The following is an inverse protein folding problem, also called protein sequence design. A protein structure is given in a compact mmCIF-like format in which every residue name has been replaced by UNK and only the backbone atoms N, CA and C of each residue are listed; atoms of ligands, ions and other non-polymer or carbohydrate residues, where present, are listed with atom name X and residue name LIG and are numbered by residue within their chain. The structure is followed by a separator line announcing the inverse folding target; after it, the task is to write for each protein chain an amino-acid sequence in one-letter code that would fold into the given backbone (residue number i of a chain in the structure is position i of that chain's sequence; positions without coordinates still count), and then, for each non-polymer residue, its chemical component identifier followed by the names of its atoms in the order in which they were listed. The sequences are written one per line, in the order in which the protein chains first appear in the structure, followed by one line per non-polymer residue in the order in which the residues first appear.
data_IF_503741328739
#
_entry.id   IF_503741328739
#
_cell.length_a   1.000
_cell.length_b   1.000
_cell.length_c   1.000
_cell.angle_alpha   90.00
_cell.angle_beta   90.00
_cell.angle_gamma   90.00
#
_symmetry.space_group_name_H-M   'P 1'
#
loop_
_entity.id
_entity.type
_entity.pdbx_description
1 polymer ?
#
# COMPACT_ATOMS: atom_id res chain seq x y z
N UNK A 1 -22.12 -31.39 32.71
CA UNK A 1 -21.25 -31.96 31.68
C UNK A 1 -22.49 -31.53 30.63
N UNK A 2 -22.18 -30.80 29.83
CA UNK A 2 -20.74 -29.77 29.13
C UNK A 2 -20.92 -28.72 28.72
N UNK A 3 -19.70 -28.23 28.25
CA UNK A 3 -19.56 -26.74 27.28
C UNK A 3 -20.77 -25.73 27.29
N UNK A 4 -19.96 -24.22 27.52
CA UNK A 4 -18.41 -24.10 27.02
C UNK A 4 -18.76 -22.99 25.95
N UNK A 5 -19.30 -21.64 25.78
CA UNK A 5 -19.67 -20.69 25.00
C UNK A 5 -18.48 -19.70 25.05
N UNK A 6 -17.35 -20.24 24.60
CA UNK A 6 -16.17 -18.95 24.93
C UNK A 6 -16.18 -18.31 23.27
N UNK A 7 -16.69 -17.45 22.45
CA UNK A 7 -16.52 -16.85 21.35
C UNK A 7 -16.42 -15.53 21.85
N UNK A 8 -15.58 -14.79 22.02
CA UNK A 8 -14.65 -14.61 20.62
C UNK A 8 -14.57 -13.27 20.08
N UNK A 9 -13.98 -11.89 20.70
CA UNK A 9 -14.29 -10.63 20.08
C UNK A 9 -13.12 -9.96 21.14
N UNK A 10 -11.82 -10.00 20.46
CA UNK A 10 -10.71 -9.21 20.78
C UNK A 10 -9.84 -8.78 19.85
N UNK A 11 -10.19 -8.26 18.20
CA UNK A 11 -9.36 -7.57 17.28
C UNK A 11 -9.48 -6.54 16.90
N UNK A 12 -10.17 -5.88 17.37
CA UNK A 12 -10.74 -4.34 17.16
C UNK A 12 -9.96 -3.25 17.89
N UNK A 13 -9.14 -3.10 18.83
CA UNK A 13 -8.27 -2.65 20.07
C UNK A 13 -7.30 -2.11 19.04
N UNK A 14 -6.40 -2.85 18.62
CA UNK A 14 -4.88 -2.50 18.12
C UNK A 14 -4.92 -1.31 17.14
N UNK A 15 -5.80 -1.72 15.72
CA UNK A 15 -5.49 -1.36 14.85
C UNK A 15 -6.48 0.35 15.01
N UNK A 16 -7.32 0.57 15.90
CA UNK A 16 -7.74 1.76 16.24
C UNK A 16 -6.66 2.97 17.13
N UNK A 17 -5.37 1.95 17.58
CA UNK A 17 -4.78 2.86 18.62
C UNK A 17 -3.53 3.05 17.35
N UNK A 18 -2.99 2.31 16.82
CA UNK A 18 -2.38 2.84 15.40
C UNK A 18 -2.58 3.83 14.68
N UNK A 19 -4.05 3.95 14.49
CA UNK A 19 -4.54 5.87 13.82
C UNK A 19 -4.73 6.59 14.16
N UNK A 20 -4.59 6.51 15.94
CA UNK A 20 -4.68 7.20 16.77
C UNK A 20 -3.16 8.11 17.14
N UNK A 21 -2.07 6.98 17.06
CA UNK A 21 -0.66 7.52 16.83
C UNK A 21 -0.89 7.76 15.46
N UNK A 22 -0.79 7.81 14.22
CA UNK A 22 -0.61 8.49 12.97
C UNK A 22 -1.26 9.71 13.19
N UNK A 23 -1.42 10.34 13.84
CA UNK A 23 -2.10 11.77 14.22
C UNK A 23 -1.38 13.08 14.85
N UNK A 24 -0.12 12.82 15.28
CA UNK A 24 1.18 13.17 15.59
C UNK A 24 2.08 12.97 15.38
N UNK A 25 2.43 12.37 14.40
CA UNK A 25 4.07 12.10 13.61
C UNK A 25 4.59 13.53 13.65
N UNK A 26 5.13 14.09 14.86
CA UNK A 26 6.11 15.21 14.13
C UNK A 26 7.37 15.10 14.42
N UNK A 27 8.10 13.47 14.43
CA UNK A 27 9.89 13.35 14.99
C UNK A 27 9.77 12.41 14.34
N UNK A 28 11.35 11.46 13.98
CA UNK A 28 11.95 10.82 14.03
C UNK A 28 11.69 9.46 14.92
N UNK A 29 11.19 9.88 16.02
CA UNK A 29 11.04 9.19 17.09
C UNK A 29 9.92 8.63 17.39
N UNK A 30 9.30 9.21 17.06
CA UNK A 30 7.71 9.19 16.83
C UNK A 30 7.33 8.43 15.50
N UNK A 31 7.83 8.66 14.76
CA UNK A 31 7.61 7.55 13.44
C UNK A 31 8.21 6.22 13.78
N UNK A 32 8.99 6.03 14.48
CA UNK A 32 9.53 5.02 14.94
C UNK A 32 9.14 3.99 15.57
N UNK A 33 8.62 4.69 16.78
CA UNK A 33 7.61 4.44 17.42
C UNK A 33 5.92 3.28 16.73
N UNK A 34 5.76 4.56 15.83
CA UNK A 34 4.75 4.12 14.66
C UNK A 34 5.25 2.19 14.16
N UNK A 35 6.66 2.69 13.45
CA UNK A 35 7.32 1.60 12.59
C UNK A 35 7.24 0.24 13.45
N UNK A 36 7.51 0.15 14.74
CA UNK A 36 7.37 -0.54 15.32
C UNK A 36 5.97 -1.43 15.87
N UNK A 37 4.69 -0.37 16.07
CA UNK A 37 3.36 -0.65 16.34
C UNK A 37 2.87 -1.40 14.44
N UNK A 38 3.49 -1.54 13.78
CA UNK A 38 3.10 -2.15 12.69
C UNK A 38 2.92 -3.41 12.32
N UNK A 39 3.73 -4.00 13.83
CA UNK A 39 3.84 -5.46 13.57
C UNK A 39 4.51 -6.21 11.95
N UNK A 40 5.69 -5.66 12.23
CA UNK A 40 6.12 -6.13 10.86
C UNK A 40 7.38 -7.17 11.58
N UNK A 41 7.97 -7.75 10.23
CA UNK A 41 9.26 -9.34 10.84
C UNK A 41 10.44 -7.94 11.22
N UNK A 42 10.88 -9.06 12.61
CA UNK A 42 12.23 -8.01 13.02
C UNK A 42 13.25 -7.33 11.85
N UNK A 43 13.32 -8.15 11.28
CA UNK A 43 14.38 -7.63 10.36
C UNK A 43 13.75 -6.61 9.14
N UNK A 44 12.93 -6.48 8.91
CA UNK A 44 11.89 -5.54 8.01
C UNK A 44 11.88 -3.90 9.00
N UNK A 45 11.64 -4.36 10.27
CA UNK A 45 11.62 -3.31 11.56
C UNK A 45 12.80 -2.61 11.61
N UNK A 46 14.13 -3.09 11.17
CA UNK A 46 15.49 -2.88 12.03
C UNK A 46 15.76 -2.03 10.92
N UNK A 47 15.36 -2.79 9.65
CA UNK A 47 15.98 -2.43 8.52
C UNK A 47 15.14 -0.79 8.43
N UNK A 48 14.00 -1.04 8.09
CA UNK A 48 13.09 0.65 8.06
C UNK A 48 13.61 1.29 9.05
N UNK A 49 13.65 1.51 10.58
CA UNK A 49 14.00 2.38 11.06
C UNK A 49 15.54 2.11 11.01
N UNK A 50 16.64 1.95 10.55
CA UNK A 50 18.18 2.29 9.86
C UNK A 50 17.99 3.17 8.79
N UNK A 51 16.86 2.68 7.84
CA UNK A 51 16.96 3.29 6.28
C UNK A 51 16.69 4.70 6.93
N UNK A 52 15.40 4.88 7.71
CA UNK A 52 14.75 6.41 8.50
C UNK A 52 16.32 7.16 9.28
N UNK A 53 16.91 6.53 10.08
CA UNK A 53 18.07 7.21 10.74
C UNK A 53 19.28 7.80 9.48
N UNK A 54 19.40 7.07 8.59
CA UNK A 54 20.60 7.19 7.54
C UNK A 54 20.17 8.40 6.50
N UNK A 55 18.75 8.84 6.59
CA UNK A 55 18.13 9.50 5.78
C UNK A 55 17.36 10.26 5.89
N UNK A 56 17.70 11.40 7.28
CA UNK A 56 16.87 12.00 7.85
C UNK A 56 16.15 13.26 6.37
N UNK A 57 16.48 13.39 5.40
CA UNK A 57 16.83 14.61 4.20
C UNK A 57 15.17 13.89 3.99
N UNK A 58 14.65 12.80 3.91
CA UNK A 58 13.29 12.46 3.56
C UNK A 58 12.76 11.54 4.70
N UNK A 59 12.64 12.67 5.55
CA UNK A 59 11.52 12.01 6.78
C UNK A 59 10.16 12.67 6.61
N UNK A 60 9.98 13.62 5.86
CA UNK A 60 8.37 14.03 5.37
C UNK A 60 7.71 12.59 4.30
N UNK A 61 8.48 12.32 3.35
CA UNK A 61 8.26 11.12 2.40
C UNK A 61 8.23 9.75 3.09
N UNK A 62 8.89 9.54 4.07
CA UNK A 62 8.61 8.28 4.78
C UNK A 62 8.03 8.64 5.96
N UNK A 63 7.60 9.13 6.42
CA UNK A 63 6.30 9.79 7.47
C UNK A 63 5.02 9.52 6.34
N UNK A 64 4.85 9.82 5.10
CA UNK A 64 3.94 9.62 4.32
C UNK A 64 4.00 8.30 3.90
N UNK A 65 4.92 7.70 3.59
CA UNK A 65 5.33 6.11 3.62
C UNK A 65 4.10 5.33 4.42
N UNK A 66 4.62 5.31 5.74
CA UNK A 66 4.39 4.97 6.69
C UNK A 66 2.29 4.99 6.74
N UNK A 67 1.96 6.70 7.19
CA UNK A 67 0.78 6.86 7.57
C UNK A 67 -0.34 6.08 6.16
N UNK A 68 0.43 6.44 4.87
CA UNK A 68 0.26 5.60 3.72
C UNK A 68 -0.27 3.86 3.84
N UNK A 69 0.52 3.27 4.73
CA UNK A 69 0.23 1.68 5.14
C UNK A 69 -0.68 1.74 6.07
N UNK A 70 -0.58 2.64 7.15
CA UNK A 70 -1.80 2.67 7.95
C UNK A 70 -2.83 2.87 7.32
N UNK A 71 -3.08 4.14 6.43
CA UNK A 71 -4.48 3.99 5.99
C UNK A 71 -4.94 3.01 4.95
N UNK A 72 -4.12 2.54 4.11
CA UNK A 72 -4.33 0.78 3.45
C UNK A 72 -5.01 0.19 4.37
N UNK A 73 -4.59 -0.38 5.67
CA UNK A 73 -4.73 -0.96 6.33
C UNK A 73 -6.45 -0.88 7.41
N UNK A 74 -6.96 0.44 6.92
CA UNK A 74 -8.07 0.86 8.07
C UNK A 74 -9.15 1.28 6.73
N UNK A 75 -10.70 1.60 7.36
CA UNK A 75 -11.11 1.83 6.28
C UNK A 75 -11.60 2.89 6.17
N UNK A 76 -10.55 4.18 6.23
CA UNK A 76 -10.79 5.59 6.05
C UNK A 76 -10.32 6.00 4.58
N UNK A 77 -11.64 5.64 4.05
CA UNK A 77 -10.63 6.39 2.37
C UNK A 77 -10.66 7.70 1.66
N UNK A 78 -11.12 8.36 2.63
CA UNK A 78 -10.21 9.56 2.11
C UNK A 78 -9.01 10.31 2.49
N UNK A 79 -8.43 9.75 3.55
CA UNK A 79 -7.23 9.73 4.38
C UNK A 79 -6.45 8.74 3.38
N UNK A 80 -6.84 7.45 3.23
CA UNK A 80 -6.12 6.97 2.68
C UNK A 80 -5.74 7.50 0.78
N UNK A 81 -6.79 7.73 0.27
CA UNK A 81 -6.34 9.16 -1.00
C UNK A 81 -5.68 9.93 -0.47
N UNK A 82 -5.83 10.42 -0.05
CA UNK A 82 -4.91 11.72 0.94
C UNK A 82 -3.63 11.33 0.72
N UNK A 83 -2.98 10.52 1.16
CA UNK A 83 -1.67 9.96 1.67
C UNK A 83 -1.32 9.31 0.28
N UNK A 84 -1.72 8.37 -0.25
CA UNK A 84 -1.63 7.75 -1.44
C UNK A 84 -1.46 9.34 -2.37
N UNK A 85 -2.01 10.11 -2.68
CA UNK A 85 -1.59 11.01 -3.12
C UNK A 85 -0.36 11.96 -2.86
N UNK A 86 -0.25 12.26 -1.89
CA UNK A 86 0.95 13.11 -1.40
C UNK A 86 2.12 12.10 -1.61
N UNK A 87 2.09 10.82 -1.58
CA UNK A 87 3.01 9.78 -2.11
C UNK A 87 3.22 9.78 -3.87
N UNK A 88 2.57 9.81 -4.84
CA UNK A 88 2.51 9.57 -5.45
C UNK A 88 3.12 11.33 -6.53
N UNK A 89 2.83 12.33 -5.59
CA UNK A 89 3.09 13.76 -6.39
C UNK A 89 4.83 14.14 -5.70
N UNK A 90 5.55 12.41 -4.85
CA UNK A 90 7.12 13.53 -4.70
C UNK A 90 8.00 13.05 -6.08
N UNK A 91 8.28 14.43 -6.00
CA UNK A 91 9.38 14.88 -7.21
C UNK A 91 10.49 14.61 -6.51
N UNK A 92 11.76 13.65 -6.51
CA UNK A 92 13.08 13.75 -6.00
C UNK A 92 14.39 12.90 -6.94
N UNK A 93 15.40 13.30 -6.34
CA UNK A 93 16.27 12.53 -7.26
C UNK A 93 16.53 10.92 -7.20
N UNK A 94 16.71 10.59 -8.42
CA UNK A 94 16.97 9.13 -8.31
C UNK A 94 17.30 8.18 -7.39
N UNK A 95 18.54 8.78 -6.99
CA UNK A 95 19.37 8.13 -5.55
C UNK A 95 18.12 8.15 -4.86
N UNK A 96 17.27 9.52 -4.31
CA UNK A 96 16.31 9.54 -3.48
C UNK A 96 15.03 8.64 -3.43
N UNK A 97 14.29 8.17 -5.00
CA UNK A 97 13.17 7.78 -4.92
C UNK A 97 13.96 6.06 -5.35
N UNK A 98 15.30 5.83 -4.98
CA UNK A 98 15.65 4.24 -4.90
C UNK A 98 15.31 3.90 -3.39
N UNK A 99 15.63 4.86 -2.61
CA UNK A 99 16.12 4.99 -0.82
C UNK A 99 14.58 4.90 -0.62
N UNK A 100 13.52 5.45 -1.19
CA UNK A 100 12.28 5.54 -0.74
C UNK A 100 11.52 4.23 -0.79
N UNK A 101 12.07 3.55 -2.21
CA UNK A 101 11.08 2.74 -2.67
C UNK A 101 11.68 1.61 -1.81
N UNK A 102 13.11 1.00 -1.51
CA UNK A 102 13.55 0.65 -0.54
C UNK A 102 13.06 0.75 1.04
N UNK A 103 12.57 1.80 0.99
CA UNK A 103 11.62 1.78 2.96
C UNK A 103 10.44 1.10 3.03
N UNK A 104 9.73 1.71 1.65
CA UNK A 104 8.50 0.89 1.39
C UNK A 104 8.37 -0.52 1.33
N UNK A 105 9.31 -1.00 1.08
CA UNK A 105 9.49 -2.76 0.65
C UNK A 105 9.60 -2.74 2.27
N UNK A 106 10.29 -2.31 3.30
CA UNK A 106 10.42 -2.69 4.65
C UNK A 106 9.43 -2.50 5.24
N UNK A 107 8.57 -1.36 4.91
CA UNK A 107 7.55 -1.16 5.79
C UNK A 107 6.07 -1.70 5.53
N UNK A 108 6.56 -3.01 4.16
CA UNK A 108 5.67 -3.92 3.30
C UNK A 108 4.36 -3.14 2.89
N UNK A 109 4.61 -2.20 2.63
CA UNK A 109 3.97 -0.95 1.48
C UNK A 109 3.29 -2.24 0.25
N UNK A 110 3.57 -2.97 -0.26
CA UNK A 110 3.20 -3.95 -1.40
C UNK A 110 2.24 -4.82 -1.01
N UNK A 111 2.07 -5.53 0.22
CA UNK A 111 2.02 -6.29 0.48
C UNK A 111 -0.01 -5.66 0.96
N UNK A 112 0.27 -4.49 1.89
CA UNK A 112 -0.74 -3.35 2.31
C UNK A 112 -1.93 -2.98 1.22
N UNK A 113 -0.98 -2.48 0.12
CA UNK A 113 -1.37 -2.22 -1.01
C UNK A 113 -2.26 -3.28 -1.81
N UNK A 114 -1.68 -4.71 -1.98
CA UNK A 114 -2.39 -5.34 -2.79
C UNK A 114 -3.87 -5.75 -2.15
N UNK A 115 -3.80 -6.45 -0.65
CA UNK A 115 -4.39 -6.38 0.07
C UNK A 115 -5.56 -5.53 -0.05
N UNK A 116 -5.18 -4.34 -0.09
CA UNK A 116 -6.34 -2.98 -0.27
C UNK A 116 -6.81 -3.27 -1.33
N UNK A 117 -6.33 -3.30 -2.40
CA UNK A 117 -6.66 -3.53 -4.23
C UNK A 117 -7.70 -4.39 -4.26
N UNK A 118 -7.40 -5.72 -3.34
CA UNK A 118 -8.32 -6.88 -3.88
C UNK A 118 -9.19 -6.95 -3.31
N UNK A 119 -9.38 -6.09 -1.85
CA UNK A 119 -10.69 -6.05 -0.51
C UNK A 119 -11.59 -5.37 -1.80
N UNK A 120 -11.21 -3.56 -2.71
CA UNK A 120 -11.96 -2.82 -3.09
C UNK A 120 -12.52 -3.85 -4.63
N UNK A 121 -11.49 -4.45 -5.57
CA UNK A 121 -11.98 -5.29 -6.55
C UNK A 121 -13.02 -6.43 -6.10
N UNK A 122 -13.21 -7.10 -5.04
CA UNK A 122 -13.84 -8.16 -4.55
C UNK A 122 -15.04 -7.05 -4.21
N UNK A 123 -15.31 -6.55 -3.79
CA UNK A 123 -16.16 -5.87 -2.92
C UNK A 123 -17.19 -4.92 -4.16
N UNK A 124 -16.52 -5.22 -5.50
CA UNK A 124 -16.75 -4.94 -6.74
C UNK A 124 -17.83 -5.80 -7.66
N UNK A 125 -17.52 -7.34 -6.76
CA UNK A 125 -17.32 -8.26 -7.49
C UNK A 125 -17.18 -8.72 -9.31
N UNK A 126 -15.80 -7.65 -8.69
CA UNK A 126 -14.96 -8.02 -10.06
C UNK A 126 -14.27 -9.31 -9.99
N UNK A 127 -13.57 -9.71 -11.12
CA UNK A 127 -12.45 -10.69 -10.70
C UNK A 127 -10.99 -10.39 -10.94
N UNK A 128 -10.44 -8.75 -11.73
CA UNK A 128 -9.59 -8.15 -11.83
C UNK A 128 -9.93 -6.76 -12.29
N UNK A 129 -8.95 -5.88 -12.09
CA UNK A 129 -9.05 -4.52 -12.46
C UNK A 129 -9.49 -4.37 -13.76
N UNK A 130 -9.97 -3.71 -14.11
CA UNK A 130 -10.53 -3.23 -15.69
C UNK A 130 -10.87 -2.43 -16.05
N UNK A 131 -9.68 -0.57 -15.95
CA UNK A 131 -10.64 0.49 -16.18
C UNK A 131 -11.92 0.97 -16.46
N UNK A 132 -12.44 0.51 -17.58
CA UNK A 132 -13.53 0.61 -17.95
C UNK A 132 -14.74 0.67 -17.47
N UNK A 133 -14.63 -1.05 -17.16
CA UNK A 133 -15.39 -1.77 -16.14
C UNK A 133 -15.43 -0.76 -14.73
N UNK A 134 -14.41 -0.32 -14.26
CA UNK A 134 -14.11 0.06 -12.72
C UNK A 134 -14.84 1.74 -12.73
N UNK A 135 -14.62 2.37 -13.75
CA UNK A 135 -15.49 4.10 -14.13
C UNK A 135 -16.86 3.33 -14.14
N UNK A 136 -17.57 2.95 -14.83
CA UNK A 136 -18.79 2.70 -15.17
C UNK A 136 -19.72 1.87 -14.20
N UNK A 137 -18.85 1.32 -13.16
CA UNK A 137 -19.38 0.29 -12.22
C UNK A 137 -19.63 1.63 -11.27
N UNK A 138 -20.81 1.50 -11.04
CA UNK A 138 -22.13 2.48 -9.34
C UNK A 138 -21.54 1.69 -8.61
N UNK A 139 -21.34 0.37 -8.23
CA UNK A 139 -21.22 0.07 -6.85
C UNK A 139 -19.67 0.28 -6.36
N UNK A 140 -18.47 0.84 -7.06
CA UNK A 140 -17.94 1.31 -6.18
C UNK A 140 -17.44 2.83 -6.20
N UNK A 141 -18.03 3.16 -4.95
CA UNK A 141 -17.77 5.07 -4.39
C UNK A 141 -16.16 5.31 -4.93
N UNK A 142 -16.39 6.55 -5.53
CA UNK A 142 -15.42 7.11 -6.42
C UNK A 142 -14.15 7.24 -5.36
N UNK A 143 -13.64 7.53 -3.91
CA UNK A 143 -12.59 7.24 -3.18
C UNK A 143 -11.80 6.14 -3.47
N UNK A 144 -12.76 4.89 -3.26
CA UNK A 144 -12.26 3.66 -3.92
C UNK A 144 -11.88 3.54 -5.13
N UNK A 145 -12.21 4.12 -6.41
CA UNK A 145 -11.57 4.11 -7.58
C UNK A 145 -10.45 4.98 -7.62
N UNK A 146 -10.22 5.54 -6.97
CA UNK A 146 -8.90 6.99 -6.66
C UNK A 146 -8.21 6.15 -6.31
N UNK A 147 -8.06 5.17 -4.73
CA UNK A 147 -7.10 4.44 -4.12
C UNK A 147 -6.82 3.22 -5.28
N UNK A 148 -7.65 2.84 -5.60
CA UNK A 148 -6.87 1.74 -7.10
C UNK A 148 -6.25 2.24 -8.25
N UNK A 149 -6.44 3.57 -8.33
CA UNK A 149 -5.39 4.41 -8.95
C UNK A 149 -4.25 4.65 -8.90
N UNK A 150 -4.37 5.19 -7.90
CA UNK A 150 -2.90 5.91 -7.27
C UNK A 150 -1.97 4.48 -6.04
N UNK A 151 -3.04 3.53 -6.24
CA UNK A 151 -1.68 2.09 -5.48
C UNK A 151 -0.96 1.73 -7.12
N UNK A 152 -1.99 1.75 -8.20
CA UNK A 152 -1.02 1.24 -9.05
C UNK A 152 0.02 2.31 -9.74
N UNK A 153 -0.15 3.49 -9.93
CA UNK A 153 0.96 4.33 -10.28
C UNK A 153 1.80 4.37 -9.34
N UNK A 154 2.28 4.34 -7.79
CA UNK A 154 3.45 3.44 -7.26
C UNK A 154 3.64 2.37 -7.27
N UNK A 155 2.86 1.25 -7.41
CA UNK A 155 3.81 0.18 -7.65
C UNK A 155 4.41 0.51 -9.20
N UNK A 156 3.88 1.12 -10.14
CA UNK A 156 4.90 1.33 -11.45
C UNK A 156 6.06 2.31 -11.29
N UNK A 157 5.51 3.25 -10.53
CA UNK A 157 6.70 4.21 -9.84
C UNK A 157 7.62 3.52 -9.15
N UNK A 158 7.42 3.33 -8.47
CA UNK A 158 8.43 2.36 -7.45
C UNK A 158 9.17 1.47 -7.89
N UNK A 159 8.70 0.55 -8.91
CA UNK A 159 9.41 -0.62 -9.23
C UNK A 159 10.49 0.10 -10.56
N UNK A 160 10.14 0.92 -10.57
CA UNK A 160 11.22 1.34 -11.98
C UNK A 160 12.40 1.91 -11.45
N UNK A 161 12.72 2.26 -10.19
CA UNK A 161 13.21 3.23 -9.66
C UNK A 161 14.14 2.21 -8.24
N UNK A 162 13.08 1.39 -8.04
CA UNK A 162 13.68 0.43 -6.85
C UNK A 162 13.84 -0.93 -7.14
N UNK A 163 14.55 -2.16 -7.53
CA UNK A 163 14.88 -3.27 -7.81
C UNK A 163 14.48 -4.22 -6.36
N UNK A 164 14.77 -3.53 -5.31
CA UNK A 164 14.12 -4.08 -4.06
C UNK A 164 12.56 -3.85 -4.08
N UNK A 165 12.36 -3.01 -3.77
CA UNK A 165 10.88 -2.57 -4.17
C UNK A 165 9.79 -3.90 -5.44
N UNK A 166 10.49 -3.69 -6.47
CA UNK A 166 10.41 -4.21 -7.53
C UNK A 166 10.02 -6.31 -6.82
N UNK A 167 11.37 -6.07 -6.28
CA UNK A 167 11.31 -7.71 -5.75
C UNK A 167 10.05 -7.87 -4.91
N UNK A 168 9.87 -7.13 -4.23
CA UNK A 168 8.94 -6.99 -3.35
C UNK A 168 7.65 -7.19 -3.50
N UNK A 169 7.18 -6.23 -4.67
CA UNK A 169 5.63 -6.31 -5.05
C UNK A 169 5.79 -7.80 -6.18
N UNK A 170 6.77 -8.75 -6.37
CA UNK A 170 6.89 -10.07 -7.51
C UNK A 170 6.03 -10.70 -6.31
N UNK A 171 6.84 -10.43 -4.88
CA UNK A 171 6.83 -11.82 -3.99
C UNK A 171 5.27 -11.66 -3.89
N UNK A 172 4.61 -10.82 -3.37
CA UNK A 172 3.00 -10.37 -2.86
C UNK A 172 2.16 -11.05 -4.18
N UNK A 173 2.98 -10.88 -4.99
CA UNK A 173 1.92 -11.34 -6.58
C UNK A 173 1.04 -10.19 -7.06
N UNK A 174 1.66 -8.85 -7.36
CA UNK A 174 1.58 -7.53 -7.70
C UNK A 174 1.77 -8.12 -9.55
N UNK A 175 2.56 -8.87 -9.75
CA UNK A 175 3.33 -9.22 -11.08
C UNK A 175 2.12 -9.39 -12.12
N UNK A 176 1.39 -10.53 -11.31
CA UNK A 176 -0.07 -11.38 -12.12
C UNK A 176 -0.85 -10.17 -11.99
N UNK A 177 -1.41 -9.36 -11.45
CA UNK A 177 -2.16 -8.17 -11.43
C UNK A 177 -1.99 -7.15 -12.37
N UNK A 178 -0.67 -6.89 -12.79
CA UNK A 178 -0.16 -5.69 -13.75
C UNK A 178 -0.27 -6.28 -14.83
N UNK A 179 -0.32 -7.59 -15.34
CA UNK A 179 0.12 -8.45 -16.49
C UNK A 179 -1.41 -8.95 -17.04
N UNK A 180 -2.08 -9.05 -15.89
CA UNK A 180 -3.53 -9.40 -16.32
C UNK A 180 -4.23 -8.26 -17.11
N UNK A 181 -3.77 -7.36 -17.01
CA UNK A 181 -4.19 -5.67 -16.87
C UNK A 181 -3.66 -5.53 -19.19
N UNK A 182 -2.03 -6.41 -18.68
CA UNK A 182 -1.81 -6.34 -20.19
C UNK A 182 -2.80 -7.17 -20.99
N UNK A 183 -3.29 -8.22 -20.75
CA UNK A 183 -3.98 -9.15 -21.18
C UNK A 183 -5.28 -8.83 -21.87
N UNK A 184 -5.94 -8.15 -20.85
CA UNK A 184 -7.04 -7.30 -21.24
C UNK A 184 -7.32 -6.56 -22.26
N UNK A 185 -6.52 -5.95 -21.93
CA UNK A 185 -5.55 -4.64 -23.02
C UNK A 185 -5.91 -5.12 -24.74
N UNK A 186 -4.85 -6.31 -24.74
CA UNK A 186 -4.37 -6.97 -25.91
C UNK A 186 -5.92 -7.74 -26.38
N UNK A 187 -6.51 -8.18 -25.72
CA UNK A 187 -7.97 -9.03 -25.93
C UNK A 187 -8.89 -8.05 -26.47
N UNK A 188 -8.90 -6.80 -25.86
CA UNK A 188 -9.75 -5.69 -25.71
C UNK A 188 -9.42 -4.76 -27.52
N UNK A 189 -8.47 -4.83 -27.98
CA UNK A 189 -7.40 -4.50 -29.29
C UNK A 189 -7.24 -5.60 -30.33
N UNK A 190 -7.94 -6.79 -30.23
CA UNK A 190 -7.76 -7.59 -31.20
C UNK A 190 -6.61 -7.80 -32.30
N UNK A 191 -5.87 -8.96 -32.14
CA UNK A 191 -4.68 -9.88 -33.21
C UNK A 191 -3.46 -8.80 -33.03
N UNK A 192 -2.73 -9.69 -32.47
CA UNK A 192 -1.25 -9.21 -32.63
C UNK A 192 -1.00 -10.78 -33.42
N UNK A 193 -1.03 -11.06 -34.51
CA UNK A 193 -0.68 -12.66 -35.23
C UNK A 193 0.51 -12.36 -35.27
N UNK A 194 1.47 -13.12 -34.64
CA UNK A 194 2.96 -13.83 -35.12
C UNK A 194 2.75 -14.44 -36.71
#
# INVERSE_FOLDING_TARGET
MGAGAMSGACSGSKSTDIVVLAVHINTPESLTEIILGLELPALETLSAISLLRSNFRLFSHMKTSVEAVIYLRVKYHKNCVKKLKDLNSVYLPEADLNILGQFLGKILFGKASVDKYRSIINEASLRHYDPQRILENVKIHEDSKLILKEIRELWLNFSSWSPEFAVHLTAVGVLSELVQNIGSLVDSHGVISF
#
